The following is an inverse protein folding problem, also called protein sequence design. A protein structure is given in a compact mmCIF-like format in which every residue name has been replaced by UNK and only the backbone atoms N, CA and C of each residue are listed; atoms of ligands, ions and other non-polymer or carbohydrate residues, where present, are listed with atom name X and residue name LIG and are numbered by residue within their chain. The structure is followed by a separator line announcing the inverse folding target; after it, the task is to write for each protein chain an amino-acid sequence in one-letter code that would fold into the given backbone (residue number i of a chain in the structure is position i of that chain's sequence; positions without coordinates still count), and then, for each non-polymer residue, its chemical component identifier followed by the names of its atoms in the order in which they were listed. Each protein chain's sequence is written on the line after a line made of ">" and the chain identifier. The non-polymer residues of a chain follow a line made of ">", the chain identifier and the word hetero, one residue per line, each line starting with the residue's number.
data_IF_780591564828
#
_entry.id   IF_780591564828
#
_cell.length_a   1.000
_cell.length_b   1.000
_cell.length_c   1.000
_cell.angle_alpha   90.00
_cell.angle_beta   90.00
_cell.angle_gamma   90.00
#
_symmetry.space_group_name_H-M   'P 1'
#
loop_
_entity.id
_entity.type
_entity.pdbx_description
1 polymer ?
#
# COMPACT_ATOMS: atom_id res chain seq x y z
N UNK A 1 -1.20 12.62 16.01
CA UNK A 1 -0.31 11.81 16.54
C UNK A 1 -0.70 10.28 15.84
N UNK A 2 0.06 9.97 15.05
CA UNK A 2 0.18 8.68 14.12
C UNK A 2 1.04 7.77 15.31
N UNK A 3 0.25 6.60 15.54
CA UNK A 3 1.05 5.85 16.21
C UNK A 3 2.19 5.31 15.65
N UNK A 4 3.38 4.86 16.16
CA UNK A 4 4.08 4.29 15.93
C UNK A 4 4.32 2.81 16.35
N UNK A 5 3.79 1.94 15.39
CA UNK A 5 3.89 0.21 15.92
C UNK A 5 5.38 -0.04 15.54
N UNK A 6 5.82 -1.32 16.46
CA UNK A 6 6.90 -1.95 16.34
C UNK A 6 6.59 -3.49 16.09
N UNK A 7 7.42 -4.36 15.67
CA UNK A 7 7.19 -5.82 15.53
C UNK A 7 6.71 -6.93 14.34
N UNK A 8 5.98 -7.66 14.46
CA UNK A 8 4.79 -8.34 13.86
C UNK A 8 3.54 -7.56 13.29
N UNK A 9 2.71 -7.19 12.48
CA UNK A 9 1.20 -6.89 12.41
C UNK A 9 0.96 -7.35 11.28
N UNK A 10 -0.24 -8.34 11.64
CA UNK A 10 -1.29 -8.40 10.62
C UNK A 10 -3.00 -7.95 10.76
N UNK A 11 -3.06 -6.85 9.59
CA UNK A 11 -4.23 -6.23 9.59
C UNK A 11 -5.01 -6.68 8.50
N UNK A 12 -6.16 -7.24 8.55
CA UNK A 12 -7.52 -7.24 7.48
C UNK A 12 -8.31 -6.55 7.82
N UNK A 13 -8.99 -5.57 6.79
CA UNK A 13 -10.07 -5.07 6.89
C UNK A 13 -10.95 -5.25 5.47
N UNK A 14 -12.22 -4.93 5.86
CA UNK A 14 -13.31 -4.95 4.91
C UNK A 14 -13.93 -3.68 5.00
N UNK A 15 -14.16 -3.08 3.99
CA UNK A 15 -14.64 -1.41 4.14
C UNK A 15 -15.85 -1.06 2.89
N UNK A 16 -16.84 -0.17 3.16
CA UNK A 16 -17.67 0.29 1.99
C UNK A 16 -17.79 1.49 2.47
N UNK A 17 -17.40 2.43 1.70
CA UNK A 17 -17.19 4.42 1.30
C UNK A 17 -15.94 4.48 1.37
N UNK A 18 -16.24 6.01 1.96
CA UNK A 18 -14.79 6.41 1.70
C UNK A 18 -13.77 6.12 3.11
N UNK A 19 -12.48 5.46 2.86
CA UNK A 19 -11.78 5.36 3.79
C UNK A 19 -10.41 5.94 3.46
N UNK A 20 -9.86 6.74 4.59
CA UNK A 20 -8.63 7.32 4.64
C UNK A 20 -7.82 6.17 5.78
N UNK A 21 -6.27 6.01 5.52
CA UNK A 21 -5.43 5.36 6.00
C UNK A 21 -3.96 6.05 6.07
N UNK A 22 -3.61 6.50 7.42
CA UNK A 22 -2.33 6.68 7.85
C UNK A 22 -1.36 5.85 8.72
N UNK A 23 -0.57 5.10 8.33
CA UNK A 23 0.46 4.53 9.05
C UNK A 23 1.64 4.59 8.77
N UNK A 24 2.16 4.19 10.02
CA UNK A 24 3.63 4.54 10.49
C UNK A 24 4.28 3.45 10.67
N UNK A 25 5.15 2.16 10.48
CA UNK A 25 4.98 1.19 11.01
C UNK A 25 6.83 0.77 10.61
N UNK A 26 7.82 -0.47 11.75
CA UNK A 26 8.99 -0.75 11.72
C UNK A 26 8.41 -2.10 12.20
N UNK A 27 8.94 -3.16 11.41
CA UNK A 27 9.11 -4.25 11.65
C UNK A 27 8.34 -5.13 10.24
N UNK A 28 7.65 -6.11 10.68
CA UNK A 28 7.12 -7.25 9.89
C UNK A 28 5.57 -7.03 9.49
N UNK A 29 5.09 -6.35 8.58
CA UNK A 29 3.41 -5.81 8.42
C UNK A 29 2.99 -6.52 7.04
N UNK A 30 1.91 -6.91 7.66
CA UNK A 30 0.91 -8.22 6.40
C UNK A 30 -0.18 -7.24 6.64
N UNK A 31 -0.56 -7.33 5.07
CA UNK A 31 -1.99 -5.95 5.08
C UNK A 31 -2.88 -6.53 4.72
N UNK A 32 -4.36 -6.69 4.46
CA UNK A 32 -5.33 -7.67 3.51
C UNK A 32 -6.19 -6.46 3.57
N UNK A 33 -6.75 -5.55 2.83
CA UNK A 33 -7.77 -4.83 2.68
C UNK A 33 -8.92 -4.97 1.30
N UNK A 34 -9.90 -4.86 1.76
CA UNK A 34 -10.82 -5.33 0.70
C UNK A 34 -11.88 -3.88 0.81
N UNK A 35 -11.69 -2.90 -0.01
CA UNK A 35 -12.85 -1.75 -0.22
C UNK A 35 -13.89 -1.70 -0.94
N UNK A 36 -15.01 -1.04 -0.94
CA UNK A 36 -15.86 -0.65 -2.12
C UNK A 36 -16.04 0.45 -2.08
N UNK A 37 -15.46 1.27 -2.63
CA UNK A 37 -15.41 3.11 -2.33
C UNK A 37 -13.79 3.52 -2.94
N UNK A 38 -14.13 4.95 -2.03
CA UNK A 38 -12.74 5.66 -2.42
C UNK A 38 -11.80 5.33 -1.47
N UNK A 39 -10.53 4.82 -1.49
CA UNK A 39 -9.53 4.84 -0.52
C UNK A 39 -8.14 5.46 -1.07
N UNK A 40 -7.94 6.58 0.60
CA UNK A 40 -6.64 7.29 0.28
C UNK A 40 -5.77 6.08 1.27
N UNK A 41 -4.65 5.83 1.27
CA UNK A 41 -3.50 5.38 1.82
C UNK A 41 -2.16 6.22 1.64
N UNK A 42 -1.54 6.67 2.81
CA UNK A 42 -0.38 6.96 3.11
C UNK A 42 0.78 5.88 4.08
N UNK A 43 1.42 5.20 3.67
CA UNK A 43 2.04 4.32 5.21
C UNK A 43 3.26 4.68 4.33
N UNK A 44 4.33 4.82 5.66
CA UNK A 44 5.66 4.59 5.71
C UNK A 44 6.52 3.22 6.80
N UNK A 45 6.95 2.81 6.31
CA UNK A 45 7.08 1.64 6.89
C UNK A 45 8.67 1.36 6.52
N UNK A 46 9.43 0.42 7.60
CA UNK A 46 10.88 0.29 7.69
C UNK A 46 10.58 -1.46 8.23
N UNK A 47 11.15 -1.92 7.19
CA UNK A 47 11.24 -3.29 7.06
C UNK A 47 10.54 -4.13 6.16
N UNK A 48 9.75 -5.30 6.08
CA UNK A 48 8.99 -5.89 5.57
C UNK A 48 7.49 -5.37 5.30
N UNK A 49 6.83 -4.91 3.84
CA UNK A 49 5.95 -4.83 3.77
C UNK A 49 4.94 -6.03 2.70
N UNK A 50 4.33 -6.36 3.29
CA UNK A 50 3.04 -7.59 2.06
C UNK A 50 1.92 -6.75 2.22
N UNK A 51 1.72 -6.49 0.96
CA UNK A 51 0.23 -5.76 0.74
C UNK A 51 -0.82 -6.69 -0.22
N UNK A 52 -1.60 -6.69 0.32
CA UNK A 52 -2.48 -7.64 -0.73
C UNK A 52 -3.73 -6.65 -0.60
N UNK A 53 -4.30 -5.73 -1.67
CA UNK A 53 -5.29 -4.84 -1.92
C UNK A 53 -6.11 -5.59 -3.48
N UNK A 54 -7.30 -5.06 -2.73
CA UNK A 54 -8.89 -5.28 -3.57
C UNK A 54 -9.37 -3.78 -3.48
N UNK A 55 -9.74 -2.98 -4.50
CA UNK A 55 -10.80 -1.88 -4.30
C UNK A 55 -11.65 -1.81 -5.79
N UNK A 56 -13.19 -1.67 -5.63
CA UNK A 56 -13.89 -1.53 -6.53
C UNK A 56 -13.87 0.21 -6.59
N UNK A 57 -13.99 0.94 -6.28
CA UNK A 57 -13.45 2.40 -6.26
C UNK A 57 -12.26 2.84 -6.64
N UNK A 58 -12.49 4.31 -6.29
CA UNK A 58 -10.95 5.35 -6.58
C UNK A 58 -9.89 4.57 -5.35
N UNK A 59 -8.57 4.75 -6.38
CA UNK A 59 -7.79 4.36 -5.20
C UNK A 59 -6.35 5.17 -5.43
N UNK A 60 -5.88 5.81 -4.42
CA UNK A 60 -4.82 7.07 -4.41
C UNK A 60 -4.30 6.49 -2.91
N UNK A 61 -2.68 5.46 -2.93
CA UNK A 61 -1.62 5.23 -2.51
C UNK A 61 -0.71 6.03 -2.34
N UNK A 62 0.13 6.56 -1.13
CA UNK A 62 1.25 7.08 -1.18
C UNK A 62 2.19 5.79 -0.08
N UNK A 63 3.32 5.41 -0.97
CA UNK A 63 3.99 4.48 -0.09
C UNK A 63 5.57 4.67 -0.30
N UNK A 64 6.01 4.79 1.19
CA UNK A 64 7.57 4.33 1.69
C UNK A 64 7.65 3.13 2.43
N UNK A 65 8.95 2.42 1.48
CA UNK A 65 9.27 1.43 2.21
C UNK A 65 11.04 1.35 2.53
N UNK A 66 11.37 1.17 3.26
CA UNK A 66 12.23 0.73 3.60
C UNK A 66 13.04 -0.50 4.32
N UNK A 67 13.25 -1.82 2.81
CA UNK A 67 13.25 -2.60 2.89
C UNK A 67 12.76 -3.69 2.63
N UNK A 68 11.55 -4.58 2.37
CA UNK A 68 11.14 -5.80 1.30
C UNK A 68 9.87 -5.34 0.99
N UNK A 69 9.70 -5.15 0.06
CA UNK A 69 8.14 -4.79 -0.43
C UNK A 69 7.18 -5.77 -1.50
N UNK A 70 6.31 -6.29 -0.97
CA UNK A 70 5.82 -7.48 -1.97
C UNK A 70 3.95 -7.00 -2.11
N UNK A 71 3.58 -5.82 -2.72
CA UNK A 71 1.95 -5.72 -3.31
C UNK A 71 1.75 -6.44 -4.30
N UNK A 72 0.25 -7.20 -3.83
CA UNK A 72 -0.68 -7.46 -4.45
C UNK A 72 -1.71 -6.72 -4.70
N UNK A 73 -2.12 -5.97 -6.28
CA UNK A 73 -3.32 -4.75 -6.23
C UNK A 73 -4.30 -5.21 -7.16
N UNK A 74 -5.18 -5.32 -7.18
CA UNK A 74 -6.57 -5.01 -7.80
C UNK A 74 -7.68 -3.88 -7.52
N UNK A 75 -7.47 -3.32 -8.49
CA UNK A 75 -8.48 -2.23 -8.55
C UNK A 75 -9.44 -2.19 -10.01
N UNK A 76 -11.14 -1.84 -10.14
CA UNK A 76 -11.71 -1.96 -10.66
C UNK A 76 -12.07 -0.45 -11.28
N UNK A 77 -11.97 1.05 -10.52
CA UNK A 77 -11.81 2.29 -10.77
C UNK A 77 -10.03 3.23 -11.29
N UNK A 78 -10.63 4.28 -10.77
CA UNK A 78 -9.17 4.82 -11.01
C UNK A 78 -7.97 4.09 -9.84
N UNK A 79 -6.41 4.46 -10.52
CA UNK A 79 -5.84 4.38 -9.26
C UNK A 79 -4.71 5.67 -9.64
N UNK A 80 -4.08 6.11 -8.48
CA UNK A 80 -3.35 7.03 -8.42
C UNK A 80 -2.34 5.92 -7.15
N UNK A 81 -0.82 5.96 -7.57
CA UNK A 81 0.09 5.30 -6.99
C UNK A 81 1.25 5.99 -7.29
N UNK A 82 2.02 6.42 -5.57
CA UNK A 82 3.07 6.87 -5.56
C UNK A 82 4.20 5.42 -4.89
N UNK A 83 5.38 5.50 -5.59
CA UNK A 83 5.94 4.39 -4.67
C UNK A 83 7.24 4.65 -4.51
N UNK A 84 7.77 4.71 -3.80
CA UNK A 84 9.40 4.56 -3.01
C UNK A 84 9.49 3.90 -2.10
N UNK A 85 10.76 2.61 -2.65
CA UNK A 85 11.24 1.66 -2.19
C UNK A 85 12.70 1.79 -1.96
N UNK A 86 13.75 1.91 -0.98
CA UNK A 86 14.59 1.12 -0.77
C UNK A 86 15.07 -0.50 -0.25
N UNK A 87 15.18 -0.65 -0.99
CA UNK A 87 15.24 -2.21 -1.23
C UNK A 87 14.53 -3.24 -1.97
N UNK A 88 14.24 -4.47 -1.78
CA UNK A 88 13.89 -5.46 -2.43
C UNK A 88 12.26 -4.93 -3.06
N UNK A 89 11.95 -5.14 -4.61
CA UNK A 89 10.59 -4.88 -4.91
C UNK A 89 10.06 -5.69 -5.78
N UNK A 90 8.62 -6.11 -5.16
CA UNK A 90 8.03 -7.02 -6.10
C UNK A 90 6.51 -6.67 -5.92
N UNK A 91 5.84 -6.21 -7.48
CA UNK A 91 4.42 -5.41 -7.63
C UNK A 91 3.91 -6.57 -8.36
N UNK A 92 2.55 -7.19 -8.44
CA UNK A 92 1.83 -7.24 -8.94
C UNK A 92 0.41 -6.36 -8.93
N UNK A 93 -0.02 -5.92 -10.02
CA UNK A 93 -1.40 -5.30 -10.43
C UNK A 93 -1.94 -5.37 -11.34
N UNK A 94 -3.07 -5.42 -11.21
CA UNK A 94 -4.32 -5.16 -12.40
C UNK A 94 -5.34 -4.12 -12.01
N UNK A 95 -5.45 -3.11 -13.06
CA UNK A 95 -6.32 -2.30 -13.07
C UNK A 95 -7.11 -1.83 -14.15
N UNK A 96 -8.55 -1.69 -14.26
CA UNK A 96 -9.71 -2.13 -14.99
C UNK A 96 -10.08 -0.50 -15.58
N UNK A 97 -9.99 0.33 -14.76
CA UNK A 97 -9.83 1.43 -14.36
C UNK A 97 -8.57 2.77 -14.76
N UNK A 98 -8.69 3.53 -14.51
CA UNK A 98 -7.40 4.53 -15.16
C UNK A 98 -6.57 4.91 -14.29
N UNK A 99 -5.08 5.04 -14.72
CA UNK A 99 -4.08 4.47 -14.27
C UNK A 99 -2.74 5.90 -14.44
N UNK A 100 -2.46 6.04 -13.08
CA UNK A 100 -1.58 7.22 -12.93
C UNK A 100 -0.23 6.30 -11.59
N UNK A 101 0.85 6.36 -12.73
CA UNK A 101 1.75 6.09 -11.33
C UNK A 101 3.24 6.13 -11.52
N UNK A 102 3.86 6.57 -10.11
CA UNK A 102 5.60 6.77 -10.12
C UNK A 102 5.64 5.70 -9.43
N UNK A 103 6.60 5.36 -9.81
CA UNK A 103 7.90 4.59 -9.03
C UNK A 103 9.05 4.80 -9.18
N UNK A 104 9.66 4.64 -8.34
CA UNK A 104 11.01 4.76 -7.83
C UNK A 104 11.45 4.20 -7.22
N UNK A 105 12.84 2.85 -7.71
CA UNK A 105 13.48 2.13 -6.56
C UNK A 105 14.44 2.96 -6.76
N UNK A 106 15.20 3.03 -5.44
CA UNK A 106 16.52 3.56 -4.75
C UNK A 106 17.24 2.66 -4.68
N UNK A 107 17.76 2.05 -5.68
CA UNK A 107 18.83 0.95 -5.51
C UNK A 107 19.82 1.68 -4.90
N UNK A 108 20.09 1.62 -3.25
CA UNK A 108 21.32 1.69 -3.08
C UNK A 108 22.39 0.23 -2.84
N UNK A 109 23.19 0.82 -3.86
CA UNK A 109 24.44 0.11 -3.92
C UNK A 109 25.68 0.10 -2.84
#
# INVERSE_FOLDING_TARGET
>A
MNPLYSGELNMSMLYSGELNMNLLYSGELNMSLLCSGELNMSLLCSGELNMSLLCSGELNMSLLCSGELNMSLLCSGELNMSLLCSGKLNISRLCLGGLKTNKNNLRLS
#
